data_IF_846675764308
#
_entry.id   IF_846675764308
#
_cell.length_a   1.000
_cell.length_b   1.000
_cell.length_c   1.000
_cell.angle_alpha   90.00
_cell.angle_beta   90.00
_cell.angle_gamma   90.00
#
_symmetry.space_group_name_H-M   'P 1'
#
loop_
_entity.id
_entity.type
_entity.pdbx_description
1 polymer ?
#
# COMPACT_ATOMS: atom_id res chain seq x y z
N UNK A 1 6.19 4.28 -2.33
CA UNK A 1 4.93 4.10 -1.71
C UNK A 1 5.24 5.55 -1.10
N UNK A 2 4.73 5.47 0.39
CA UNK A 2 4.74 7.12 0.70
C UNK A 2 4.63 6.61 2.61
N UNK A 3 4.81 5.58 2.40
CA UNK A 3 4.86 5.51 4.28
C UNK A 3 6.44 3.70 4.65
N UNK A 4 7.00 4.33 5.58
CA UNK A 4 8.08 3.31 5.64
C UNK A 4 8.28 3.20 7.37
N UNK A 5 7.68 3.03 8.05
CA UNK A 5 7.57 2.70 9.09
C UNK A 5 8.01 1.38 9.59
N UNK A 6 8.32 0.94 10.64
CA UNK A 6 8.85 -0.12 11.01
C UNK A 6 7.81 -1.25 11.11
N UNK A 7 8.27 -2.52 10.86
CA UNK A 7 7.23 -3.89 10.77
C UNK A 7 5.84 -3.57 9.66
N UNK A 8 5.54 -2.29 8.95
CA UNK A 8 4.84 -2.16 8.49
C UNK A 8 4.46 -2.55 6.82
N UNK A 9 5.77 -2.92 6.34
CA UNK A 9 6.28 -3.36 5.27
C UNK A 9 6.22 -4.71 4.98
N UNK A 10 7.03 -5.19 5.60
CA UNK A 10 7.22 -7.06 5.91
C UNK A 10 8.27 -6.96 7.77
N UNK A 11 7.42 -7.81 7.95
CA UNK A 11 7.93 -8.15 9.60
C UNK A 11 9.85 -8.55 9.65
N UNK A 12 10.39 -8.98 8.79
CA UNK A 12 11.70 -9.60 8.80
C UNK A 12 12.50 -8.70 8.19
N UNK A 13 11.80 -7.07 7.78
CA UNK A 13 12.43 -5.81 7.58
C UNK A 13 12.55 -5.01 8.20
N UNK A 14 13.80 -4.40 8.44
CA UNK A 14 14.20 -3.69 9.84
C UNK A 14 14.13 -1.87 8.90
N UNK A 15 14.63 -2.10 7.64
CA UNK A 15 15.12 -0.87 7.11
C UNK A 15 14.23 -0.73 6.13
N UNK A 16 13.30 0.58 5.63
CA UNK A 16 12.43 0.57 4.35
C UNK A 16 12.72 2.01 3.97
N UNK A 17 12.93 2.01 2.58
CA UNK A 17 13.29 3.65 2.00
C UNK A 17 11.95 3.72 0.99
N UNK A 18 12.11 5.25 1.01
CA UNK A 18 10.85 5.66 -0.11
C UNK A 18 11.74 5.96 -1.13
N UNK A 19 11.45 5.82 -2.04
CA UNK A 19 12.15 5.92 -3.71
C UNK A 19 11.53 6.18 -5.11
N UNK A 20 12.23 6.76 -6.28
CA UNK A 20 11.31 6.84 -7.20
C UNK A 20 11.14 5.03 -7.59
N UNK A 21 10.39 4.64 -8.43
CA UNK A 21 10.30 3.48 -9.14
C UNK A 21 11.59 2.73 -9.70
N UNK A 22 12.01 4.13 -10.63
CA UNK A 22 13.34 3.45 -11.14
C UNK A 22 14.74 3.50 -10.16
N UNK A 23 14.54 3.99 -9.65
CA UNK A 23 15.66 3.71 -8.37
C UNK A 23 15.55 2.18 -7.52
N UNK A 24 14.14 1.74 -7.28
CA UNK A 24 13.70 0.38 -6.48
C UNK A 24 14.56 -0.58 -7.65
N UNK A 25 14.36 -0.42 -8.89
CA UNK A 25 14.74 -1.31 -9.61
C UNK A 25 16.64 -1.20 -9.60
N UNK A 26 17.32 -0.05 -9.26
CA UNK A 26 18.32 0.01 -9.73
C UNK A 26 19.17 -0.71 -8.13
N UNK A 27 18.46 -0.97 -6.87
CA UNK A 27 18.73 -1.14 -5.98
C UNK A 27 18.33 -2.65 -5.75
N UNK A 28 17.64 -3.05 -6.60
CA UNK A 28 17.58 -4.63 -6.92
C UNK A 28 18.43 -5.00 -7.62
N UNK A 29 19.16 -4.44 -8.44
CA UNK A 29 19.65 -4.90 -9.30
C UNK A 29 21.44 -4.54 -8.34
N UNK A 30 21.54 -3.36 -7.75
CA UNK A 30 22.83 -3.49 -6.50
C UNK A 30 22.73 -4.53 -5.91
N UNK A 31 21.57 -5.28 -5.11
CA UNK A 31 21.10 -6.00 -4.14
C UNK A 31 21.75 -5.55 -2.56
N UNK A 32 22.02 -4.23 -2.78
CA UNK A 32 22.02 -3.97 -1.27
C UNK A 32 21.85 -1.95 -1.16
N UNK A 33 21.60 -2.08 -0.43
CA UNK A 33 21.64 -0.43 0.11
C UNK A 33 22.57 0.40 0.67
N UNK A 34 23.94 -0.43 0.67
CA UNK A 34 24.98 -0.08 1.33
C UNK A 34 25.63 0.40 0.29
N UNK A 35 25.26 0.23 -1.14
CA UNK A 35 26.44 0.69 -2.38
C UNK A 35 26.47 1.42 -2.98
N UNK A 36 27.15 2.23 -3.21
CA UNK A 36 27.46 4.24 -3.64
C UNK A 36 27.04 3.98 -5.14
N UNK A 37 25.36 4.06 -5.93
CA UNK A 37 25.56 4.09 -6.66
C UNK A 37 25.75 5.34 -8.00
N UNK A 38 26.74 6.14 -7.43
CA UNK A 38 27.51 7.39 -8.14
C UNK A 38 28.69 6.46 -8.58
N UNK A 39 29.48 5.82 -7.67
CA UNK A 39 30.59 5.73 -7.78
C UNK A 39 30.79 4.22 -8.05
N UNK A 40 29.88 3.18 -7.83
CA UNK A 40 30.00 1.35 -7.75
C UNK A 40 29.34 1.08 -8.53
N UNK A 41 29.76 -0.11 -9.74
CA UNK A 41 28.83 -0.13 -10.71
C UNK A 41 27.70 -1.59 -10.26
N UNK A 42 26.67 -1.61 -11.41
CA UNK A 42 26.18 -2.11 -10.87
C UNK A 42 26.21 -3.65 -10.41
N UNK A 43 26.45 -3.66 -11.94
CA UNK A 43 27.60 -5.07 -12.03
C UNK A 43 28.05 -5.01 -13.33
N UNK A 44 27.98 -6.39 -14.25
CA UNK A 44 29.29 -6.40 -15.20
C UNK A 44 28.08 -6.89 -16.31
N UNK A 45 28.18 -6.04 -17.74
CA UNK A 45 27.59 -6.33 -18.15
C UNK A 45 27.94 -7.64 -19.43
N UNK A 46 26.88 -8.19 -20.60
CA UNK A 46 27.81 -9.38 -20.54
C UNK A 46 28.99 -9.68 -21.59
N UNK A 47 29.39 -8.32 -21.75
CA UNK A 47 30.60 -8.13 -22.48
C UNK A 47 31.89 -7.89 -21.55
N UNK A 48 31.30 -8.37 -20.25
CA UNK A 48 32.10 -8.36 -18.76
C UNK A 48 32.76 -7.01 -18.42
N UNK A 49 32.72 -5.97 -18.83
CA UNK A 49 32.35 -4.57 -18.28
C UNK A 49 31.59 -3.96 -17.54
N UNK A 50 32.25 -3.32 -16.43
CA UNK A 50 31.19 -2.25 -15.46
C UNK A 50 30.09 -1.59 -16.40
N UNK A 51 28.86 -1.98 -15.66
CA UNK A 51 27.89 -1.30 -16.11
C UNK A 51 27.49 -0.32 -14.85
N UNK A 52 27.70 1.12 -15.01
CA UNK A 52 26.96 2.00 -13.93
C UNK A 52 25.70 2.50 -13.88
N UNK A 53 25.04 3.16 -12.23
CA UNK A 53 23.59 3.60 -13.01
C UNK A 53 23.50 4.67 -14.24
N UNK A 54 24.44 5.40 -14.24
CA UNK A 54 24.59 6.60 -15.07
C UNK A 54 24.36 5.55 -16.89
N UNK A 55 24.60 4.39 -16.34
CA UNK A 55 24.95 4.05 -18.27
C UNK A 55 23.69 3.38 -18.50
N UNK A 56 22.47 3.19 -17.65
CA UNK A 56 21.60 2.97 -17.67
C UNK A 56 19.99 3.62 -17.68
N UNK A 57 20.22 4.96 -17.21
CA UNK A 57 19.24 5.59 -16.20
C UNK A 57 18.74 6.42 -17.31
N UNK A 58 17.33 6.31 -17.37
CA UNK A 58 17.09 7.15 -18.28
C UNK A 58 16.52 8.78 -18.35
N UNK A 59 17.18 9.40 -19.64
CA UNK A 59 17.35 11.09 -19.66
C UNK A 59 15.72 11.37 -19.74
N UNK A 60 15.21 12.30 -19.03
CA UNK A 60 13.59 12.89 -19.56
C UNK A 60 13.56 13.37 -20.65
N UNK A 61 14.37 13.20 -21.60
CA UNK A 61 13.95 13.38 -22.97
C UNK A 61 13.62 11.81 -23.61
N UNK A 62 14.29 10.81 -23.12
CA UNK A 62 13.57 9.21 -23.73
C UNK A 62 12.57 9.16 -22.76
N UNK A 63 12.03 9.40 -21.67
CA UNK A 63 11.03 8.82 -20.83
C UNK A 63 10.13 9.90 -21.58
N UNK A 64 9.80 11.29 -21.85
CA UNK A 64 9.19 12.16 -22.58
C UNK A 64 8.63 11.93 -24.08
N UNK A 65 9.91 10.93 -24.59
CA UNK A 65 9.54 10.17 -26.16
C UNK A 65 8.78 8.78 -25.97
N UNK A 66 8.56 8.30 -24.72
CA UNK A 66 7.68 6.87 -24.43
C UNK A 66 6.85 7.04 -23.87
N UNK A 67 6.29 8.60 -23.15
CA UNK A 67 5.08 8.90 -22.56
C UNK A 67 4.03 8.93 -23.56
N UNK A 68 4.15 8.90 -25.13
CA UNK A 68 3.37 8.89 -25.76
C UNK A 68 2.05 8.10 -26.01
N UNK A 69 2.89 6.93 -25.78
CA UNK A 69 2.58 5.38 -25.94
C UNK A 69 1.63 5.50 -24.66
N UNK A 70 2.36 5.79 -23.86
CA UNK A 70 1.91 5.45 -22.47
C UNK A 70 0.42 5.59 -22.05
N UNK A 71 -0.01 7.00 -22.56
CA UNK A 71 -0.80 7.82 -22.76
C UNK A 71 -2.37 7.71 -23.27
N UNK A 72 -2.67 6.25 -24.86
CA UNK A 72 -3.55 6.42 -25.58
C UNK A 72 -4.99 6.46 -24.93
N UNK A 73 -5.89 7.64 -25.03
CA UNK A 73 -6.79 6.97 -24.55
C UNK A 73 -8.10 5.96 -24.92
N UNK A 74 -7.38 5.73 -25.84
CA UNK A 74 -8.64 4.23 -26.50
C UNK A 74 -8.13 2.97 -25.25
N UNK A 75 -6.77 3.08 -24.45
CA UNK A 75 -6.74 1.74 -23.77
C UNK A 75 -7.37 2.52 -22.43
N UNK A 76 -7.60 3.53 -21.87
CA UNK A 76 -8.70 3.78 -20.75
C UNK A 76 -10.13 3.54 -20.86
N UNK A 77 -10.50 3.81 -22.07
CA UNK A 77 -11.69 3.37 -22.03
C UNK A 77 -12.23 2.05 -22.53
N UNK A 78 -10.57 1.61 -22.95
CA UNK A 78 -10.91 -0.13 -23.07
C UNK A 78 -11.29 -0.16 -21.49
N UNK A 79 -9.98 -0.01 -20.93
CA UNK A 79 -10.17 -0.52 -19.38
C UNK A 79 -11.40 -0.15 -18.17
N UNK A 80 -11.86 1.09 -18.48
CA UNK A 80 -12.92 1.25 -17.60
C UNK A 80 -14.29 1.95 -18.32
N UNK A 81 -14.79 1.24 -19.72
CA UNK A 81 -15.65 0.98 -20.71
C UNK A 81 -16.43 0.14 -19.16
N UNK A 82 -15.97 -1.28 -19.03
CA UNK A 82 -17.12 -2.16 -18.82
C UNK A 82 -16.44 -3.00 -17.44
N UNK A 83 -16.46 -2.55 -16.18
CA UNK A 83 -15.60 -2.86 -15.07
C UNK A 83 -16.15 -4.19 -14.94
N UNK A 84 -17.69 -4.43 -14.68
CA UNK A 84 -18.03 -5.46 -14.36
C UNK A 84 -18.04 -6.82 -15.33
N UNK A 85 -18.31 -6.58 -16.37
CA UNK A 85 -17.73 -7.66 -17.11
C UNK A 85 -16.84 -8.29 -17.20
N UNK A 86 -15.36 -7.75 -16.74
CA UNK A 86 -14.16 -7.84 -16.77
C UNK A 86 -14.09 -8.53 -15.35
N UNK A 87 -14.78 -8.99 -13.97
CA UNK A 87 -14.79 -9.32 -13.05
C UNK A 87 -15.77 -10.47 -12.65
N UNK A 88 -15.89 -12.06 -13.21
CA UNK A 88 -16.92 -12.60 -13.27
C UNK A 88 -16.94 -13.27 -12.13
N UNK A 89 -15.45 -13.14 -10.82
CA UNK A 89 -15.59 -13.75 -9.67
C UNK A 89 -17.03 -12.77 -8.43
N UNK A 90 -16.64 -11.47 -9.28
CA UNK A 90 -17.32 -10.54 -8.17
C UNK A 90 -18.52 -10.89 -8.88
N UNK A 91 -18.78 -10.45 -10.12
CA UNK A 91 -20.86 -10.87 -10.29
C UNK A 91 -21.34 -11.98 -9.88
N UNK A 92 -20.48 -13.09 -9.17
CA UNK A 92 -20.86 -14.35 -8.45
C UNK A 92 -21.13 -14.20 -7.59
N UNK A 93 -20.83 -12.82 -6.92
CA UNK A 93 -21.20 -13.48 -5.14
C UNK A 93 -22.33 -12.69 -5.05
N UNK A 94 -23.12 -13.76 -4.92
CA UNK A 94 -25.20 -13.62 -4.05
C UNK A 94 -24.98 -11.98 -3.34
N UNK A 95 -25.74 -11.63 -3.35
CA UNK A 95 -25.83 -10.22 -2.79
C UNK A 95 -27.37 -10.37 -2.43
N UNK A 96 -28.00 -10.10 -1.02
CA UNK A 96 -28.88 -10.28 -0.55
C UNK A 96 -29.59 -9.18 -1.22
N UNK A 97 -31.18 -9.48 -0.93
CA UNK A 97 -32.58 -7.79 -1.24
C UNK A 97 -32.76 -7.50 -0.35
N UNK A 98 -33.32 -6.35 -0.11
CA UNK A 98 -33.33 -5.46 1.08
C UNK A 98 -32.86 -4.01 1.07
N UNK A 99 -33.43 -3.30 1.90
CA UNK A 99 -32.43 -2.31 2.21
C UNK A 99 -31.91 -2.33 3.97
N UNK A 100 -32.30 -3.77 4.81
CA UNK A 100 -31.98 -4.08 5.77
C UNK A 100 -31.35 -5.03 5.67
N UNK A 101 -29.71 -5.25 6.49
CA UNK A 101 -28.57 -5.95 6.16
C UNK A 101 -29.49 -7.25 7.37
N UNK A 102 -29.38 -8.60 6.87
CA UNK A 102 -29.65 -9.43 7.81
C UNK A 102 -28.81 -9.96 8.43
N UNK A 103 -28.17 -9.96 10.05
CA UNK A 103 -26.80 -10.74 10.74
C UNK A 103 -27.14 -12.03 10.74
N UNK A 104 -25.61 -12.35 10.53
CA UNK A 104 -25.60 -13.86 10.82
C UNK A 104 -25.18 -14.04 11.91
N UNK A 105 -25.65 -14.62 13.05
CA UNK A 105 -25.11 -15.23 14.55
C UNK A 105 -23.83 -16.03 14.22
N UNK A 106 -23.32 -16.71 13.45
CA UNK A 106 -22.42 -17.31 12.72
C UNK A 106 -21.08 -16.50 11.89
N UNK A 107 -21.79 -15.71 11.67
CA UNK A 107 -20.49 -14.83 11.20
C UNK A 107 -19.63 -14.33 11.89
N UNK A 108 -18.29 -14.71 11.11
CA UNK A 108 -16.92 -13.98 12.16
C UNK A 108 -16.03 -13.12 11.47
N UNK A 109 -16.87 -12.23 10.25
CA UNK A 109 -16.21 -10.96 9.51
C UNK A 109 -17.38 -10.10 9.94
N UNK A 110 -18.70 -10.21 9.79
CA UNK A 110 -19.69 -8.89 10.11
C UNK A 110 -20.64 -9.44 10.86
N UNK A 111 -20.49 -8.50 11.83
CA UNK A 111 -21.08 -8.66 13.61
C UNK A 111 -21.50 -7.47 13.59
N UNK A 112 -22.66 -7.39 14.11
CA UNK A 112 -23.71 -6.38 14.17
C UNK A 112 -22.66 -5.47 15.65
N UNK A 113 -22.51 -4.48 15.56
CA UNK A 113 -21.73 -3.95 16.73
C UNK A 113 -22.64 -3.43 17.75
N UNK A 114 -22.14 -3.36 18.66
CA UNK A 114 -23.24 -2.87 20.17
C UNK A 114 -22.97 -1.73 20.45
N UNK A 115 -22.82 -0.46 19.78
CA UNK A 115 -22.46 0.42 19.43
C UNK A 115 -23.97 1.60 20.00
N UNK A 116 -25.00 1.21 19.50
CA UNK A 116 -26.26 1.78 19.60
C UNK A 116 -26.82 0.66 20.29
N UNK A 117 -26.29 -0.13 21.05
CA UNK A 117 -27.17 -0.95 22.17
C UNK A 117 -27.24 -0.28 23.87
N UNK A 118 -28.31 0.42 23.94
CA UNK A 118 -29.11 1.02 24.64
C UNK A 118 -29.58 2.40 24.43
N UNK A 119 -30.21 2.70 26.04
CA UNK A 119 -30.84 4.16 25.03
C UNK A 119 -29.53 5.41 25.14
N UNK A 120 -29.13 6.53 24.30
CA UNK A 120 -28.70 7.67 24.64
C UNK A 120 -28.74 8.32 25.92
N UNK A 121 -27.80 7.66 27.03
CA UNK A 121 -27.98 8.11 28.65
C UNK A 121 -27.16 9.40 28.03
N UNK A 122 -28.03 10.23 29.39
CA UNK A 122 -26.83 11.86 29.75
C UNK A 122 -25.39 11.05 30.23
N UNK A 123 -24.63 11.47 29.40
CA UNK A 123 -23.50 11.47 29.61
C UNK A 123 -22.70 11.91 31.00
N UNK A 124 -22.74 10.90 32.08
CA UNK A 124 -22.22 11.31 33.68
C UNK A 124 -20.90 11.72 33.70
N UNK A 125 -20.63 12.36 34.85
CA UNK A 125 -19.24 12.55 35.47
C UNK A 125 -18.76 11.29 35.59
N UNK A 126 -17.45 11.42 35.25
CA UNK A 126 -16.40 10.08 35.56
C UNK A 126 -15.40 10.16 36.52
N UNK A 127 -15.85 9.64 37.69
CA UNK A 127 -15.09 9.71 38.55
C UNK A 127 -14.33 8.46 39.47
N UNK A 128 -12.74 8.79 40.06
CA UNK A 128 -12.07 7.47 39.82
C UNK A 128 -11.75 6.55 38.92
N UNK A 129 -11.49 7.28 37.76
CA UNK A 129 -10.93 6.14 36.48
C UNK A 129 -9.31 5.98 36.51
N UNK A 130 -9.01 4.91 36.31
CA UNK A 130 -7.47 4.29 36.56
C UNK A 130 -6.90 4.75 34.82
N UNK A 131 -5.78 4.91 34.81
CA UNK A 131 -5.21 4.78 33.17
C UNK A 131 -4.85 3.24 32.77
N UNK A 132 -5.59 3.18 31.51
CA UNK A 132 -5.25 1.60 31.04
C UNK A 132 -3.97 1.68 30.56
N UNK A 133 -3.43 2.67 30.17
CA UNK A 133 -2.18 2.72 29.68
C UNK A 133 -1.69 3.92 29.26
N UNK A 134 -0.31 4.20 29.56
CA UNK A 134 0.33 5.24 29.62
C UNK A 134 1.46 5.49 28.49
N UNK A 135 1.07 6.46 27.47
CA UNK A 135 2.08 5.72 25.92
C UNK A 135 2.93 7.01 25.73
N UNK A 136 4.34 6.55 25.20
CA UNK A 136 5.24 7.67 24.90
C UNK A 136 4.79 8.92 23.51
N UNK A 137 5.49 9.05 22.98
CA UNK A 137 5.38 9.77 21.72
C UNK A 137 4.92 9.30 20.82
N UNK A 138 4.40 9.83 19.60
CA UNK A 138 4.65 8.43 18.19
C UNK A 138 3.61 7.88 17.95
N UNK A 139 2.60 7.50 18.89
CA UNK A 139 1.64 6.39 18.84
C UNK A 139 0.93 6.84 17.66
N UNK A 140 1.55 5.87 16.74
CA UNK A 140 0.57 5.64 15.61
C UNK A 140 -1.30 5.24 15.52
N UNK A 141 -1.79 5.23 14.64
CA UNK A 141 -3.07 4.41 14.52
C UNK A 141 -2.48 2.88 14.42
N UNK A 142 -1.70 2.71 13.73
CA UNK A 142 -1.35 1.25 13.66
C UNK A 142 -0.85 0.26 14.85
N UNK A 143 -0.64 1.34 16.27
CA UNK A 143 -0.41 0.98 17.23
C UNK A 143 -1.76 0.19 18.04
N UNK A 144 -2.55 1.54 17.57
CA UNK A 144 -3.97 1.44 18.36
C UNK A 144 -4.88 0.39 18.12
N UNK A 145 -4.66 0.23 16.14
CA UNK A 145 -5.29 -1.08 15.64
C UNK A 145 -4.58 -1.52 14.48
N UNK A 146 -4.09 -2.63 14.80
CA UNK A 146 -2.92 -3.05 13.89
C UNK A 146 -3.90 -3.65 12.66
#
# INVERSE_FOLDING_TARGET
GNRNFEARVHQNVKANFLMSPPLVVAYALAGSMNKDLATEPLGNGRDGLPVYLKDIWPTLAEVAAVMGTATNPDTYRQLYADFSANNPLWAAVPAPVGAVYEWDDKSTYIQQPPFFDGAAGDSGVIHNARALAVFGDSVTTDHISP
#
